data_IF_750501352870
#
_entry.id   IF_750501352870
#
_cell.length_a   1.000
_cell.length_b   1.000
_cell.length_c   1.000
_cell.angle_alpha   90.00
_cell.angle_beta   90.00
_cell.angle_gamma   90.00
#
_symmetry.space_group_name_H-M   'P 1'
#
loop_
_entity.id
_entity.type
_entity.pdbx_description
1 polymer ?
#
# COMPACT_ATOMS: atom_id res chain seq x y z
N UNK A 1 -51.38 43.68 -38.54
CA UNK A 1 -50.25 42.53 -38.24
C UNK A 1 -48.83 43.29 -38.47
N UNK A 2 -48.37 43.08 -37.39
CA UNK A 2 -47.04 43.90 -37.18
C UNK A 2 -46.09 42.86 -38.26
N UNK A 3 -45.31 43.56 -38.68
CA UNK A 3 -44.28 42.75 -40.07
C UNK A 3 -43.33 41.68 -38.64
N UNK A 4 -43.33 40.41 -38.62
CA UNK A 4 -41.64 39.80 -38.28
C UNK A 4 -41.27 38.87 -39.46
N UNK A 5 -40.06 38.71 -38.99
CA UNK A 5 -39.19 38.19 -39.93
C UNK A 5 -38.57 37.02 -39.31
N UNK A 6 -38.97 35.42 -39.80
CA UNK A 6 -38.54 34.31 -39.75
C UNK A 6 -36.91 34.17 -39.27
N UNK A 7 -36.46 33.63 -38.35
CA UNK A 7 -34.98 33.48 -38.06
C UNK A 7 -35.05 32.12 -37.78
N UNK A 8 -34.13 31.07 -37.66
CA UNK A 8 -33.69 29.66 -36.83
C UNK A 8 -32.58 30.05 -35.90
N UNK A 9 -32.62 29.61 -35.24
CA UNK A 9 -31.42 28.69 -33.93
C UNK A 9 -30.93 27.34 -34.21
N UNK A 10 -29.90 26.75 -34.29
CA UNK A 10 -29.23 25.51 -34.44
C UNK A 10 -28.20 25.59 -33.09
N UNK A 11 -28.43 24.70 -32.57
CA UNK A 11 -27.65 24.30 -31.27
C UNK A 11 -27.16 22.92 -31.59
N UNK A 12 -25.59 23.25 -31.44
CA UNK A 12 -24.68 21.66 -31.77
C UNK A 12 -24.02 21.47 -30.42
N UNK A 13 -23.98 20.28 -30.11
CA UNK A 13 -23.67 19.67 -28.37
C UNK A 13 -22.29 18.90 -29.06
N UNK A 14 -21.20 19.44 -29.60
CA UNK A 14 -20.13 18.73 -29.61
C UNK A 14 -18.92 18.14 -28.37
N UNK A 15 -19.51 18.56 -27.06
CA UNK A 15 -19.30 17.82 -25.41
C UNK A 15 -19.02 16.84 -25.60
N UNK A 16 -18.70 15.85 -24.40
CA UNK A 16 -19.05 14.75 -23.53
C UNK A 16 -20.25 14.31 -23.25
N UNK A 17 -20.88 15.24 -22.79
CA UNK A 17 -21.88 15.87 -21.28
C UNK A 17 -23.15 15.70 -22.81
N UNK A 18 -24.12 15.47 -22.03
CA UNK A 18 -25.48 15.66 -22.87
C UNK A 18 -25.82 16.70 -21.84
N UNK A 19 -26.39 18.10 -22.99
CA UNK A 19 -27.84 19.18 -22.66
C UNK A 19 -28.53 18.07 -21.87
N UNK A 20 -29.33 18.35 -20.79
CA UNK A 20 -30.30 17.70 -20.50
C UNK A 20 -31.17 18.80 -20.26
N UNK A 21 -31.27 19.95 -19.99
CA UNK A 21 -32.00 21.07 -19.79
C UNK A 21 -31.28 22.49 -20.36
N UNK A 22 -32.30 22.96 -20.68
CA UNK A 22 -31.80 24.56 -21.28
C UNK A 22 -33.00 25.63 -20.67
N UNK A 23 -32.86 26.36 -20.21
CA UNK A 23 -33.43 27.35 -19.73
C UNK A 23 -33.38 28.80 -20.16
N UNK A 24 -34.14 29.38 -20.72
CA UNK A 24 -34.72 31.09 -21.41
C UNK A 24 -34.77 31.91 -20.47
N UNK A 25 -34.57 33.24 -20.39
CA UNK A 25 -34.86 34.29 -19.65
C UNK A 25 -34.77 35.43 -20.16
N UNK A 26 -35.21 36.94 -19.58
CA UNK A 26 -34.69 38.19 -20.31
C UNK A 26 -35.24 38.11 -21.97
N UNK A 27 -36.19 37.52 -22.32
CA UNK A 27 -36.97 37.80 -23.14
C UNK A 27 -38.40 39.08 -23.12
N UNK A 28 -38.33 40.22 -24.13
CA UNK A 28 -39.53 41.16 -23.78
C UNK A 28 -39.98 41.03 -25.18
N UNK A 29 -41.46 41.57 -24.36
CA UNK A 29 -42.79 40.45 -25.31
C UNK A 29 -42.80 41.60 -26.67
N UNK A 30 -42.16 42.80 -27.25
CA UNK A 30 -41.81 43.52 -28.17
C UNK A 30 -41.27 43.35 -28.82
N UNK A 31 -40.06 42.64 -28.39
CA UNK A 31 -39.04 41.84 -29.50
C UNK A 31 -39.08 40.64 -29.99
N UNK A 32 -40.50 39.94 -30.26
CA UNK A 32 -40.79 39.11 -30.27
C UNK A 32 -41.96 39.02 -30.92
N UNK A 33 -42.43 38.18 -32.09
CA UNK A 33 -43.70 37.92 -32.71
C UNK A 33 -44.41 36.84 -32.46
N UNK A 34 -45.45 36.58 -30.94
CA UNK A 34 -46.03 35.54 -31.15
C UNK A 34 -45.70 34.73 -30.49
N UNK A 35 -45.73 33.54 -30.04
CA UNK A 35 -45.16 32.10 -30.12
C UNK A 35 -43.86 31.51 -30.41
N UNK A 36 -43.37 32.21 -31.29
CA UNK A 36 -41.50 31.83 -31.66
C UNK A 36 -40.74 32.31 -30.69
N UNK A 37 -40.74 32.22 -29.94
CA UNK A 37 -40.22 32.89 -28.84
C UNK A 37 -39.01 32.17 -28.04
N UNK A 38 -37.92 32.15 -27.74
CA UNK A 38 -36.92 31.75 -27.58
C UNK A 38 -37.32 30.75 -26.39
N UNK A 39 -37.93 31.75 -25.33
CA UNK A 39 -39.17 30.70 -23.92
C UNK A 39 -39.76 29.91 -23.64
N UNK A 40 -40.30 29.55 -25.18
CA UNK A 40 -41.32 28.61 -25.68
C UNK A 40 -40.45 27.93 -26.38
N UNK A 41 -39.75 28.04 -27.52
CA UNK A 41 -38.98 26.90 -28.58
C UNK A 41 -37.69 26.59 -28.05
N UNK A 42 -36.94 27.19 -27.17
CA UNK A 42 -35.71 26.76 -26.44
C UNK A 42 -35.97 26.20 -25.14
N UNK A 43 -36.74 25.82 -24.19
CA UNK A 43 -36.85 25.45 -22.77
C UNK A 43 -37.04 24.28 -23.38
N UNK A 44 -36.16 23.65 -21.84
CA UNK A 44 -36.30 22.22 -21.57
C UNK A 44 -36.03 21.14 -22.22
N UNK A 45 -34.88 21.56 -23.51
CA UNK A 45 -34.47 20.65 -24.42
C UNK A 45 -33.24 19.78 -23.90
N UNK A 46 -33.33 18.92 -24.32
CA UNK A 46 -32.20 17.89 -24.18
C UNK A 46 -31.32 17.87 -25.75
N UNK A 47 -30.24 17.46 -25.60
CA UNK A 47 -29.03 17.37 -26.62
C UNK A 47 -28.26 16.67 -26.49
N UNK A 48 -28.37 15.36 -27.37
CA UNK A 48 -27.39 14.18 -27.18
C UNK A 48 -25.95 14.80 -26.51
N UNK A 49 -24.88 14.06 -26.61
CA UNK A 49 -23.43 14.17 -26.94
C UNK A 49 -22.75 13.98 -27.91
N UNK A 50 -21.71 14.54 -28.25
CA UNK A 50 -21.00 13.97 -29.37
C UNK A 50 -21.95 14.14 -31.12
N UNK A 51 -22.53 15.32 -30.86
CA UNK A 51 -22.74 15.85 -32.26
C UNK A 51 -24.56 16.07 -32.22
N UNK A 52 -24.64 15.98 -30.87
CA UNK A 52 -25.93 16.18 -31.08
C UNK A 52 -26.50 17.62 -31.10
N UNK A 53 -27.52 17.38 -31.91
CA UNK A 53 -27.97 18.87 -32.72
C UNK A 53 -29.39 19.09 -33.16
N UNK A 54 -29.93 20.55 -32.17
CA UNK A 54 -31.26 20.71 -32.26
C UNK A 54 -31.37 21.92 -32.89
N UNK A 55 -32.58 22.03 -33.83
CA UNK A 55 -32.70 23.55 -34.55
C UNK A 55 -34.34 24.14 -34.44
N UNK A 56 -34.07 25.53 -33.93
CA UNK A 56 -35.62 25.62 -33.84
C UNK A 56 -35.91 26.89 -34.76
N UNK A 57 -37.15 27.01 -35.24
CA UNK A 57 -37.88 28.43 -35.47
C UNK A 57 -38.00 29.62 -34.59
N UNK A 58 -37.51 30.59 -34.81
CA UNK A 58 -37.97 31.93 -34.18
C UNK A 58 -38.42 33.03 -35.19
N UNK A 59 -39.32 34.15 -33.94
CA UNK A 59 -39.54 35.22 -35.16
C UNK A 59 -39.39 36.62 -34.43
N UNK A 60 -38.59 37.31 -34.60
CA UNK A 60 -38.32 38.62 -34.64
C UNK A 60 -39.05 39.33 -35.41
N UNK A 61 -39.40 40.35 -34.29
CA UNK A 61 -40.29 41.84 -34.52
C UNK A 61 -39.67 42.36 -35.53
N UNK A 62 -40.01 43.18 -36.61
CA UNK A 62 -39.58 43.88 -37.78
C UNK A 62 -38.83 45.15 -37.48
N UNK A 63 -39.70 45.51 -36.08
CA UNK A 63 -39.54 46.66 -35.55
C UNK A 63 -38.66 47.31 -34.20
N UNK A 64 -38.22 45.54 -33.83
CA UNK A 64 -37.21 46.06 -32.68
C UNK A 64 -36.15 46.16 -33.18
N UNK A 65 -35.37 47.10 -32.39
CA UNK A 65 -33.68 46.99 -33.06
C UNK A 65 -32.96 46.41 -32.80
N UNK A 66 -33.23 44.96 -31.55
CA UNK A 66 -32.08 43.82 -30.99
C UNK A 66 -33.33 42.99 -30.43
N UNK A 67 -33.04 41.80 -30.65
CA UNK A 67 -34.15 40.32 -29.64
C UNK A 67 -32.98 39.89 -28.84
N UNK A 68 -32.66 40.29 -27.55
CA UNK A 68 -31.76 39.59 -27.06
C UNK A 68 -32.35 39.03 -26.22
N UNK A 69 -31.72 37.63 -25.48
CA UNK A 69 -32.24 36.68 -24.66
C UNK A 69 -31.33 36.15 -23.69
N UNK A 70 -31.35 35.56 -22.30
CA UNK A 70 -30.44 34.81 -22.04
C UNK A 70 -30.67 33.43 -21.84
N UNK A 71 -29.54 32.24 -22.45
CA UNK A 71 -30.14 30.91 -22.17
C UNK A 71 -28.79 30.08 -21.45
N UNK A 72 -29.82 29.24 -20.36
CA UNK A 72 -28.96 28.48 -19.98
C UNK A 72 -28.31 27.13 -19.91
N UNK A 73 -27.39 26.46 -20.29
CA UNK A 73 -27.23 25.05 -20.35
C UNK A 73 -26.79 24.26 -19.68
N UNK A 74 -27.46 23.12 -18.75
CA UNK A 74 -26.90 22.39 -17.92
C UNK A 74 -27.05 21.02 -18.57
N UNK A 75 -25.72 19.98 -18.20
CA UNK A 75 -25.17 19.31 -18.66
C UNK A 75 -25.11 18.52 -17.68
N UNK A 76 -25.67 17.19 -18.28
CA UNK A 76 -25.53 15.83 -17.50
C UNK A 76 -24.09 15.24 -16.11
N UNK A 77 -23.19 16.23 -16.69
CA UNK A 77 -22.03 16.18 -15.55
C UNK A 77 -22.20 17.36 -14.18
N UNK A 78 -23.28 17.72 -14.58
CA UNK A 78 -23.98 19.14 -13.58
C UNK A 78 -22.59 20.72 -13.98
N UNK A 79 -22.32 20.52 -15.07
CA UNK A 79 -21.78 21.75 -15.37
C UNK A 79 -22.54 22.70 -15.94
N UNK A 80 -22.30 23.85 -16.43
CA UNK A 80 -23.45 24.79 -16.86
C UNK A 80 -22.42 25.92 -17.93
N UNK A 81 -23.33 26.24 -18.80
CA UNK A 81 -22.72 27.35 -19.69
C UNK A 81 -23.96 28.24 -19.77
N UNK A 82 -23.81 29.65 -19.49
CA UNK A 82 -24.93 30.75 -19.69
C UNK A 82 -24.41 32.04 -20.25
N UNK A 83 -24.94 32.30 -21.13
CA UNK A 83 -24.60 33.63 -22.03
C UNK A 83 -25.75 34.35 -22.65
N UNK A 84 -26.03 35.23 -23.03
CA UNK A 84 -26.75 36.07 -23.61
C UNK A 84 -26.11 36.75 -24.77
N UNK A 85 -27.36 36.57 -26.10
CA UNK A 85 -26.84 36.76 -27.29
C UNK A 85 -28.24 37.47 -28.21
N UNK A 86 -27.90 38.09 -29.06
CA UNK A 86 -29.18 38.79 -30.12
C UNK A 86 -29.13 38.03 -30.99
N UNK A 87 -30.42 37.37 -31.37
CA UNK A 87 -31.22 36.43 -32.29
C UNK A 87 -31.26 37.31 -33.76
N UNK A 88 -31.32 38.83 -33.94
CA UNK A 88 -31.56 39.73 -34.87
C UNK A 88 -30.21 39.64 -35.48
N UNK A 89 -28.87 38.76 -35.13
CA UNK A 89 -27.92 38.57 -35.64
C UNK A 89 -28.02 37.75 -37.07
N UNK A 90 -29.04 36.66 -36.24
CA UNK A 90 -28.95 35.61 -37.71
C UNK A 90 -29.14 35.96 -39.27
N UNK A 91 -29.79 37.37 -39.09
CA UNK A 91 -30.22 38.23 -40.22
C UNK A 91 -29.33 39.31 -40.44
N UNK A 92 -28.65 38.99 -39.95
CA UNK A 92 -27.42 40.44 -40.19
C UNK A 92 -28.00 41.88 -39.91
N UNK A 93 -29.21 41.62 -38.83
CA UNK A 93 -29.41 43.24 -38.63
C UNK A 93 -28.88 44.31 -37.40
N UNK A 94 -27.89 43.04 -36.93
CA UNK A 94 -27.41 43.74 -35.69
C UNK A 94 -25.90 42.66 -35.39
N UNK A 95 -24.64 43.45 -34.24
CA UNK A 95 -24.13 42.38 -33.63
C UNK A 95 -24.30 41.46 -33.11
N UNK A 96 -23.91 40.26 -32.78
CA UNK A 96 -24.00 39.50 -31.70
C UNK A 96 -24.58 39.73 -30.50
N UNK A 97 -23.87 40.83 -29.90
CA UNK A 97 -24.21 41.14 -28.62
C UNK A 97 -23.23 40.28 -27.62
N UNK A 98 -22.79 39.16 -27.52
CA UNK A 98 -22.68 38.24 -26.66
C UNK A 98 -21.97 38.81 -25.68
N UNK A 99 -22.33 38.07 -24.75
CA UNK A 99 -22.08 38.08 -23.12
C UNK A 99 -21.82 36.75 -22.48
N UNK A 100 -20.71 36.10 -22.08
CA UNK A 100 -20.69 35.13 -21.38
C UNK A 100 -21.23 35.33 -19.58
N UNK A 101 -21.91 34.40 -19.15
CA UNK A 101 -22.09 34.59 -17.85
C UNK A 101 -21.95 33.73 -17.12
N UNK A 102 -21.63 32.82 -17.77
CA UNK A 102 -21.00 31.19 -16.83
C UNK A 102 -20.61 30.68 -18.22
N UNK A 103 -19.33 30.03 -18.02
CA UNK A 103 -18.57 29.37 -19.10
C UNK A 103 -17.82 28.05 -18.68
N UNK A 104 -18.35 27.11 -19.07
CA UNK A 104 -17.64 25.90 -18.58
C UNK A 104 -17.18 25.17 -20.07
N UNK A 105 -17.76 25.05 -21.15
CA UNK A 105 -17.34 24.98 -22.33
C UNK A 105 -16.82 25.82 -23.29
N UNK A 106 -16.27 25.88 -24.39
CA UNK A 106 -15.93 26.11 -25.03
C UNK A 106 -17.18 26.55 -26.37
N UNK A 107 -17.21 27.44 -26.71
CA UNK A 107 -18.67 28.06 -27.24
C UNK A 107 -18.21 28.87 -28.84
N UNK A 108 -18.63 28.73 -29.80
CA UNK A 108 -18.66 29.31 -31.06
C UNK A 108 -20.08 30.10 -31.57
N UNK A 109 -20.29 30.93 -32.18
CA UNK A 109 -21.19 31.25 -32.50
C UNK A 109 -20.86 32.34 -33.92
N UNK A 110 -21.49 31.37 -35.15
CA UNK A 110 -21.74 32.34 -36.21
C UNK A 110 -22.84 32.10 -37.28
N UNK A 111 -23.39 32.89 -38.67
CA UNK A 111 -24.89 32.92 -39.28
C UNK A 111 -24.14 31.62 -39.97
N UNK A 112 -25.43 30.84 -40.30
CA UNK A 112 -25.28 29.86 -41.29
C UNK A 112 -26.63 30.16 -42.29
N UNK A 113 -25.84 30.40 -44.01
CA UNK A 113 -26.97 31.26 -44.46
C UNK A 113 -27.87 32.65 -44.18
N UNK A 114 -29.11 32.44 -44.52
CA UNK A 114 -29.57 33.66 -44.68
C UNK A 114 -30.17 34.56 -43.00
N UNK A 115 -30.78 33.24 -42.17
CA UNK A 115 -31.50 33.04 -41.33
C UNK A 115 -31.65 32.48 -40.14
N UNK A 116 -29.78 31.66 -39.86
CA UNK A 116 -29.78 30.54 -38.96
C UNK A 116 -28.49 31.26 -38.26
N UNK A 117 -28.89 31.05 -37.16
CA UNK A 117 -27.46 31.29 -35.86
C UNK A 117 -27.13 29.91 -35.44
N UNK A 118 -25.76 29.88 -35.67
CA UNK A 118 -25.58 28.36 -34.88
C UNK A 118 -24.67 28.80 -33.86
N UNK A 119 -24.70 28.34 -32.46
CA UNK A 119 -24.21 28.08 -31.31
C UNK A 119 -23.52 26.32 -31.41
N UNK A 120 -22.44 26.06 -30.67
CA UNK A 120 -21.62 25.02 -30.73
C UNK A 120 -20.65 25.07 -29.91
N UNK A 121 -20.75 24.17 -28.97
CA UNK A 121 -20.39 23.95 -27.58
C UNK A 121 -18.74 22.23 -27.81
N UNK A 122 -17.92 22.92 -27.58
CA UNK A 122 -16.77 22.23 -27.28
C UNK A 122 -16.42 21.75 -25.96
N UNK A 123 -15.66 20.44 -25.52
CA UNK A 123 -15.26 20.40 -24.14
C UNK A 123 -14.16 21.11 -24.64
N UNK A 124 -13.60 22.20 -23.33
CA UNK A 124 -12.35 22.70 -23.45
C UNK A 124 -10.96 21.37 -23.71
N UNK A 125 -9.44 22.80 -24.54
CA UNK A 125 -8.54 21.98 -24.21
C UNK A 125 -8.26 20.71 -22.88
N UNK A 126 -8.15 21.98 -21.94
CA UNK A 126 -7.68 21.16 -20.35
C UNK A 126 -8.72 20.04 -20.23
N UNK A 127 -10.03 20.01 -20.53
CA UNK A 127 -10.87 18.86 -20.39
C UNK A 127 -10.82 18.13 -21.21
N UNK A 128 -10.15 18.09 -22.81
CA UNK A 128 -9.83 16.74 -23.44
C UNK A 128 -8.26 16.27 -22.73
N UNK A 129 -7.41 17.15 -22.24
CA UNK A 129 -6.06 16.50 -21.58
C UNK A 129 -6.33 15.84 -20.56
N UNK A 130 -7.07 16.31 -20.04
CA UNK A 130 -7.28 15.17 -18.15
C UNK A 130 -8.10 13.91 -18.99
N UNK A 131 -9.06 14.01 -20.08
CA UNK A 131 -9.39 12.99 -20.13
C UNK A 131 -8.37 11.91 -20.53
N UNK A 132 -7.45 12.68 -21.60
CA UNK A 132 -6.53 11.49 -22.17
C UNK A 132 -5.44 11.08 -21.37
N UNK A 133 -5.21 12.20 -20.19
CA UNK A 133 -4.72 11.25 -19.10
C UNK A 133 -5.00 10.37 -18.15
N UNK A 134 -6.55 10.12 -18.23
CA UNK A 134 -7.67 9.07 -17.81
C UNK A 134 -7.09 7.97 -18.76
N UNK A 135 -7.44 8.02 -19.71
CA UNK A 135 -7.58 6.88 -20.80
C UNK A 135 -6.00 6.16 -20.72
N UNK A 136 -5.51 7.03 -20.77
CA UNK A 136 -3.65 6.86 -20.36
C UNK A 136 -3.49 5.86 -19.28
N UNK A 137 -4.20 6.19 -18.11
CA UNK A 137 -3.89 5.93 -16.77
C UNK A 137 -4.83 4.62 -16.68
N UNK A 138 -6.12 3.96 -17.59
CA UNK A 138 -6.68 2.79 -17.83
C UNK A 138 -5.61 1.83 -18.25
N UNK A 139 -4.77 2.34 -19.79
CA UNK A 139 -4.85 1.61 -20.37
C UNK A 139 -3.32 0.94 -19.52
N UNK A 140 -2.79 2.02 -19.22
CA UNK A 140 -1.19 1.40 -18.14
C UNK A 140 -1.77 0.47 -16.96
N UNK A 141 -2.68 0.85 -16.17
CA UNK A 141 -3.35 -0.26 -14.87
C UNK A 141 -3.72 -1.64 -16.09
N UNK A 142 -4.19 -1.50 -17.19
CA UNK A 142 -4.80 -2.97 -17.92
C UNK A 142 -3.49 -4.11 -18.24
N UNK A 143 -2.55 -3.22 -18.81
CA UNK A 143 -0.86 -3.30 -18.71
C UNK A 143 -0.15 -4.37 -17.62
N UNK A 144 -0.05 -3.32 -16.45
CA UNK A 144 -0.22 -3.99 -14.92
C UNK A 144 -0.79 -4.89 -14.76
N UNK A 145 -1.82 -5.43 -15.11
CA UNK A 145 -2.32 -6.46 -15.09
C UNK A 145 -2.33 -7.55 -15.84
N UNK A 146 -2.10 -7.43 -17.33
CA UNK A 146 -1.41 -8.29 -17.65
C UNK A 146 -0.34 -8.64 -17.40
N UNK A 147 0.53 -7.88 -16.57
CA UNK A 147 1.93 -8.54 -16.14
C UNK A 147 2.12 -9.32 -15.14
N UNK A 148 0.90 -8.99 -13.75
CA UNK A 148 0.93 -10.02 -12.92
C UNK A 148 0.32 -11.50 -13.56
N UNK A 149 -0.29 -11.61 -14.87
CA UNK A 149 -1.10 -13.01 -15.32
C UNK A 149 0.38 -13.62 -15.79
N UNK A 150 1.37 -12.74 -16.20
CA UNK A 150 2.78 -13.42 -16.69
C UNK A 150 3.47 -13.56 -15.31
N UNK A 151 3.57 -13.22 -14.48
CA UNK A 151 4.25 -13.89 -13.48
C UNK A 151 5.42 -12.13 -13.33
N UNK A 152 4.82 -11.29 -14.11
CA UNK A 152 5.99 -10.56 -14.83
C UNK A 152 6.14 -9.12 -13.48
N UNK A 153 5.91 -9.37 -12.00
CA UNK A 153 5.35 -8.18 -10.85
C UNK A 153 6.28 -7.15 -10.70
N UNK A 154 7.75 -7.14 -11.32
CA UNK A 154 8.16 -5.60 -10.95
C UNK A 154 7.24 -4.56 -11.97
N UNK A 155 7.40 -5.58 -13.19
CA UNK A 155 6.94 -4.63 -14.44
C UNK A 155 5.72 -4.31 -14.12
N UNK A 156 4.83 -5.10 -13.22
CA UNK A 156 3.33 -5.00 -12.97
C UNK A 156 3.77 -3.71 -12.23
N UNK A 157 4.20 -3.34 -11.44
CA UNK A 157 4.35 -2.71 -10.05
C UNK A 157 4.56 -1.42 -10.74
N UNK A 158 5.58 -0.87 -11.64
CA UNK A 158 6.09 -0.08 -12.44
C UNK A 158 4.63 0.63 -13.39
N UNK A 159 4.07 -0.38 -13.74
CA UNK A 159 2.70 0.26 -14.89
C UNK A 159 1.90 1.18 -13.87
N UNK A 160 1.55 0.23 -12.54
CA UNK A 160 1.09 1.07 -11.94
C UNK A 160 1.15 2.44 -10.89
N UNK A 161 2.38 2.57 -10.74
CA UNK A 161 2.88 3.14 -10.96
C UNK A 161 2.97 4.68 -11.97
N UNK A 162 3.04 4.18 -13.10
CA UNK A 162 2.81 5.00 -14.09
C UNK A 162 1.30 5.65 -14.31
N UNK A 163 0.82 4.17 -14.20
CA UNK A 163 -0.56 4.98 -13.65
C UNK A 163 -1.48 5.66 -12.82
N UNK A 164 -0.83 5.67 -11.81
CA UNK A 164 -0.54 6.53 -10.62
C UNK A 164 -0.52 7.75 -10.62
N UNK A 165 0.45 8.17 -11.36
CA UNK A 165 1.09 9.48 -12.12
C UNK A 165 0.17 10.31 -12.84
N UNK A 166 -0.89 9.80 -13.35
CA UNK A 166 -1.40 10.02 -15.11
C UNK A 166 -2.84 10.31 -14.87
N UNK A 167 -3.51 9.84 -13.13
CA UNK A 167 -4.70 10.44 -12.87
C UNK A 167 -5.21 10.77 -11.39
N UNK A 168 -6.03 12.44 -11.44
CA UNK A 168 -6.44 12.69 -10.30
C UNK A 168 -7.91 11.79 -9.69
N UNK A 169 -8.25 10.99 -10.86
CA UNK A 169 -9.25 10.40 -10.33
C UNK A 169 -9.53 9.48 -9.09
N UNK A 170 -10.67 9.63 -8.10
CA UNK A 170 -10.43 9.27 -6.94
C UNK A 170 -10.77 7.31 -6.86
N UNK A 171 -11.57 7.19 -7.75
CA UNK A 171 -12.00 6.00 -8.29
C UNK A 171 -10.80 5.05 -9.51
N UNK A 172 -10.65 5.95 -9.96
CA UNK A 172 -9.19 5.24 -10.82
C UNK A 172 -8.06 4.97 -9.71
N UNK A 173 -7.97 5.95 -9.21
CA UNK A 173 -6.91 5.61 -8.10
C UNK A 173 -6.94 4.76 -7.26
N UNK A 174 -8.01 4.77 -6.29
CA UNK A 174 -8.34 3.63 -5.91
C UNK A 174 -8.18 1.84 -6.62
N UNK A 175 -8.79 1.88 -8.12
CA UNK A 175 -8.62 0.40 -8.26
C UNK A 175 -6.79 0.18 -9.00
N UNK A 176 -6.01 1.25 -9.08
CA UNK A 176 -4.69 1.50 -9.39
C UNK A 176 -4.31 0.74 -8.39
N UNK A 177 -4.20 1.65 -6.78
CA UNK A 177 -3.57 0.91 -5.68
C UNK A 177 -3.88 -0.53 -5.50
N UNK A 178 -5.22 -1.04 -5.25
CA UNK A 178 -5.76 -2.49 -5.13
C UNK A 178 -5.10 -3.22 -6.12
N UNK A 179 -4.78 -2.96 -7.00
CA UNK A 179 -4.49 -3.85 -8.00
C UNK A 179 -2.36 -3.70 -7.85
N UNK A 180 -2.05 -2.56 -7.27
CA UNK A 180 -0.79 -2.68 -7.09
C UNK A 180 -0.74 -3.30 -5.81
N UNK A 181 -1.01 -3.68 -5.12
CA UNK A 181 -1.55 -4.11 -3.44
C UNK A 181 -1.27 -5.37 -3.99
N UNK A 182 -2.03 -6.38 -4.88
CA UNK A 182 -2.59 -7.60 -5.18
C UNK A 182 -1.08 -8.12 -5.70
N UNK A 183 -0.40 -6.74 -7.16
CA UNK A 183 1.03 -7.74 -7.31
C UNK A 183 2.10 -7.66 -6.37
N UNK A 184 2.02 -6.88 -5.23
CA UNK A 184 2.82 -6.99 -4.36
C UNK A 184 3.04 -8.19 -3.31
N UNK A 185 1.68 -8.59 -3.12
CA UNK A 185 1.42 -9.53 -2.37
C UNK A 185 1.86 -11.09 -3.36
N UNK A 186 1.16 -10.63 -4.14
CA UNK A 186 1.72 -12.53 -5.20
C UNK A 186 3.55 -12.40 -5.09
N UNK A 187 3.92 -11.06 -5.12
CA UNK A 187 5.43 -11.19 -5.59
C UNK A 187 6.07 -11.71 -4.12
N UNK A 188 5.48 -11.30 -2.94
CA UNK A 188 5.37 -11.35 -1.85
C UNK A 188 5.86 -13.26 -0.86
N UNK A 189 4.31 -13.25 -1.90
CA UNK A 189 4.37 -14.96 -1.71
C UNK A 189 5.26 -15.81 -2.66
N UNK A 190 5.65 -15.56 -4.12
CA UNK A 190 7.17 -16.25 -4.57
C UNK A 190 8.18 -15.90 -3.93
N UNK A 191 8.11 -14.43 -3.53
CA UNK A 191 9.92 -14.38 -2.62
C UNK A 191 9.69 -15.13 -1.10
N UNK A 192 8.48 -15.22 -0.67
CA UNK A 192 8.76 -16.82 0.44
C UNK A 192 8.76 -17.77 0.08
N UNK A 193 8.27 -18.13 -1.25
CA UNK A 193 8.57 -19.54 -1.73
C UNK A 193 10.00 -19.61 -1.58
N UNK A 194 10.69 -18.92 -2.09
CA UNK A 194 11.92 -19.15 -2.93
C UNK A 194 13.06 -19.46 -1.34
N UNK A 195 12.42 -18.15 -0.60
CA UNK A 195 13.42 -18.20 1.23
C UNK A 195 13.19 -19.69 1.74
N UNK A 196 11.86 -19.98 1.96
CA UNK A 196 11.52 -21.99 2.02
C UNK A 196 12.33 -22.59 1.32
N UNK A 197 12.23 -23.06 0.00
CA UNK A 197 12.86 -23.29 -0.96
C UNK A 197 14.57 -23.51 -0.52
N UNK A 198 14.94 -21.95 -0.63
CA UNK A 198 16.49 -22.04 0.25
C UNK A 198 16.96 -22.57 1.29
N UNK A 199 15.99 -22.68 2.49
CA UNK A 199 16.20 -22.93 3.23
C UNK A 199 16.28 -24.87 3.82
N UNK A 200 15.88 -25.25 2.85
CA UNK A 200 15.53 -26.42 2.35
C UNK A 200 16.36 -27.40 1.94
N UNK A 201 17.05 -26.33 1.05
CA UNK A 201 18.57 -26.89 0.67
C UNK A 201 19.26 -27.36 1.39
N UNK A 202 19.89 -28.59 1.47
CA UNK A 202 21.04 -29.30 2.11
C UNK A 202 22.09 -29.69 1.28
N UNK A 203 22.11 -28.96 0.27
CA UNK A 203 23.01 -29.23 -0.56
C UNK A 203 24.56 -28.68 -0.54
N UNK A 204 24.12 -27.13 -0.05
CA UNK A 204 25.01 -26.00 -0.10
C UNK A 204 24.42 -25.00 0.97
N UNK A 205 25.08 -24.14 1.64
CA UNK A 205 25.16 -23.29 2.60
C UNK A 205 24.26 -22.13 1.86
N UNK A 206 22.29 -21.87 1.75
CA UNK A 206 22.00 -20.89 1.37
C UNK A 206 21.73 -19.90 1.87
N UNK A 207 21.74 -19.81 3.87
CA UNK A 207 21.32 -18.97 4.53
C UNK A 207 20.89 -17.61 4.45
N UNK A 208 22.10 -17.09 3.21
CA UNK A 208 21.81 -15.84 3.11
C UNK A 208 21.13 -15.22 1.96
N UNK A 209 20.90 -16.27 1.37
CA UNK A 209 19.58 -15.85 0.26
C UNK A 209 18.61 -16.08 0.65
N UNK A 210 18.17 -17.09 1.89
CA UNK A 210 16.77 -17.64 2.51
C UNK A 210 16.39 -15.79 3.05
N UNK A 211 17.62 -15.38 3.77
CA UNK A 211 17.06 -14.09 4.50
C UNK A 211 17.42 -13.09 3.56
N UNK A 212 17.69 -13.00 2.44
CA UNK A 212 17.49 -11.96 1.42
C UNK A 212 15.73 -11.83 0.89
N UNK A 213 15.68 -13.26 0.85
CA UNK A 213 14.00 -13.68 0.28
C UNK A 213 13.30 -13.26 0.98
N UNK A 214 13.48 -13.47 2.39
CA UNK A 214 12.16 -13.30 3.69
C UNK A 214 12.22 -11.33 4.09
N UNK A 215 13.25 -10.93 3.76
CA UNK A 215 13.28 -9.68 3.72
C UNK A 215 12.59 -8.77 2.65
N UNK A 216 12.94 -9.43 1.31
CA UNK A 216 12.11 -8.74 0.40
C UNK A 216 10.39 -9.44 0.30
N UNK A 217 10.16 -10.46 0.61
CA UNK A 217 8.79 -10.86 1.30
C UNK A 217 8.22 -9.75 2.07
N UNK A 218 8.90 -9.68 3.32
CA UNK A 218 8.72 -8.93 4.32
C UNK A 218 7.86 -7.75 3.79
N UNK A 219 9.15 -7.07 3.15
CA UNK A 219 8.93 -5.66 2.21
C UNK A 219 7.96 -5.27 1.50
N UNK A 220 7.38 -6.26 0.56
CA UNK A 220 6.63 -6.81 -0.47
C UNK A 220 5.07 -6.90 0.16
N UNK A 221 5.49 -7.53 1.18
CA UNK A 221 3.88 -7.60 1.86
C UNK A 221 3.32 -6.58 3.09
N UNK A 222 4.65 -5.79 3.14
CA UNK A 222 4.06 -4.28 3.62
C UNK A 222 3.86 -3.64 3.01
N UNK A 223 3.87 -3.02 1.76
CA UNK A 223 3.59 -2.32 0.82
C UNK A 223 2.42 -2.55 0.21
N UNK A 224 2.49 -3.87 -0.07
CA UNK A 224 0.38 -4.85 -0.11
C UNK A 224 -0.46 -4.23 1.12
N UNK A 225 -0.20 -4.44 2.43
CA UNK A 225 -0.83 -3.33 3.71
C UNK A 225 -0.79 -2.41 3.55
N UNK A 226 -0.34 -1.46 3.00
CA UNK A 226 -0.11 0.02 2.94
C UNK A 226 -1.06 1.11 1.67
N UNK A 227 -0.88 -0.47 0.95
CA UNK A 227 -1.71 0.10 -0.24
C UNK A 227 -3.43 -0.04 -0.24
N UNK A 228 -3.71 -1.71 0.51
CA UNK A 228 -4.65 -1.54 0.63
C UNK A 228 -4.81 -2.98 1.88
N UNK A 229 -5.82 -2.24 2.82
CA UNK A 229 -5.75 -3.29 3.59
C UNK A 229 -6.39 -4.46 3.65
N UNK A 230 -6.13 -6.05 3.69
CA UNK A 230 -6.84 -6.49 3.82
C UNK A 230 -6.66 -8.18 4.72
N UNK A 231 -7.32 -8.75 5.16
CA UNK A 231 -6.43 -9.76 6.47
C UNK A 231 -5.69 -10.74 5.77
N UNK A 232 -5.93 -10.91 4.59
CA UNK A 232 -4.64 -11.78 3.88
C UNK A 232 -3.34 -11.23 4.12
N UNK A 233 -3.18 -9.98 3.97
CA UNK A 233 -1.80 -9.39 3.54
C UNK A 233 -1.18 -9.01 4.88
N UNK A 234 -2.33 -8.67 5.70
CA UNK A 234 -1.60 -8.96 7.32
C UNK A 234 -1.44 -10.34 7.65
N UNK A 235 -1.80 -11.34 7.54
CA UNK A 235 -1.24 -12.51 7.66
C UNK A 235 -0.23 -13.10 6.91
N UNK A 236 -0.37 -12.78 5.60
CA UNK A 236 1.34 -12.53 5.01
C UNK A 236 1.93 -12.23 5.79
N UNK A 237 2.17 -10.55 6.54
CA UNK A 237 3.44 -9.80 6.87
C UNK A 237 3.29 -10.43 8.24
N UNK A 238 2.86 -10.75 8.84
CA UNK A 238 2.88 -11.64 9.89
C UNK A 238 3.41 -12.78 10.48
N UNK A 239 2.85 -13.73 9.20
CA UNK A 239 3.67 -14.80 9.16
C UNK A 239 5.07 -14.76 9.00
N UNK A 240 5.55 -13.88 7.98
CA UNK A 240 7.28 -13.35 7.59
C UNK A 240 8.04 -12.53 8.64
N UNK A 241 6.97 -12.32 9.54
CA UNK A 241 8.07 -11.48 10.39
C UNK A 241 7.89 -12.56 11.45
N UNK A 242 7.49 -13.64 11.98
CA UNK A 242 7.72 -14.39 13.11
C UNK A 242 8.67 -15.37 12.39
N UNK A 243 8.61 -15.71 11.09
CA UNK A 243 9.75 -16.32 10.87
C UNK A 243 10.77 -15.31 10.86
N UNK A 244 11.35 -13.93 10.69
CA UNK A 244 12.49 -13.28 10.53
C UNK A 244 13.13 -13.36 11.88
N UNK A 245 11.47 -12.93 12.82
CA UNK A 245 12.39 -12.60 14.51
C UNK A 245 12.75 -14.00 14.79
N UNK A 246 12.06 -15.33 14.71
CA UNK A 246 12.39 -16.50 14.96
C UNK A 246 13.96 -16.77 14.69
N UNK A 247 13.86 -16.78 13.38
CA UNK A 247 15.65 -16.89 12.96
C UNK A 247 16.81 -15.56 13.73
N UNK A 248 16.36 -14.90 13.84
CA UNK A 248 17.25 -13.79 14.53
C UNK A 248 16.99 -14.30 15.79
N UNK A 249 16.00 -14.88 16.68
CA UNK A 249 16.29 -15.30 18.16
C UNK A 249 17.01 -16.54 18.07
N UNK A 250 17.52 -17.31 17.29
CA UNK A 250 17.96 -18.82 17.05
C UNK A 250 19.06 -18.10 16.85
N UNK A 251 19.62 -17.57 16.14
CA UNK A 251 20.65 -17.16 15.62
C UNK A 251 21.77 -16.64 16.50
N UNK A 252 20.98 -15.66 17.10
CA UNK A 252 21.54 -15.02 18.44
C UNK A 252 21.72 -16.25 19.55
N UNK A 253 21.00 -17.13 20.12
CA UNK A 253 21.13 -18.03 20.75
C UNK A 253 22.75 -18.95 20.46
N UNK A 254 22.83 -18.93 19.13
CA UNK A 254 23.60 -19.99 18.77
C UNK A 254 25.11 -19.22 18.79
N UNK A 255 25.09 -18.08 18.80
CA UNK A 255 26.16 -17.11 19.07
C UNK A 255 26.30 -17.51 20.84
N UNK A 256 25.58 -17.09 21.43
CA UNK A 256 25.60 -16.99 22.86
C UNK A 256 26.07 -18.97 23.24
N UNK A 257 25.62 -19.65 22.60
CA UNK A 257 25.85 -21.31 23.19
C UNK A 257 27.31 -21.33 22.69
N UNK A 258 28.40 -20.81 21.73
CA UNK A 258 29.47 -21.18 21.18
C UNK A 258 30.15 -20.16 22.06
N UNK A 259 29.60 -18.94 22.42
CA UNK A 259 30.65 -18.32 23.72
C UNK A 259 30.67 -19.18 24.80
N UNK A 260 29.68 -19.89 25.00
CA UNK A 260 29.60 -20.67 26.32
C UNK A 260 30.44 -21.63 25.77
N UNK A 261 30.45 -22.63 25.42
CA UNK A 261 31.32 -23.56 24.60
C UNK A 261 32.49 -23.02 24.41
N UNK A 262 33.27 -22.22 24.32
CA UNK A 262 34.53 -21.63 24.43
C UNK A 262 34.98 -20.83 25.95
N UNK A 263 34.03 -20.63 27.16
CA UNK A 263 34.33 -20.11 28.18
C UNK A 263 34.63 -21.08 28.90
N UNK A 264 33.46 -22.35 28.84
CA UNK A 264 34.15 -23.60 29.09
C UNK A 264 34.97 -25.05 29.14
N UNK A 265 35.86 -24.24 27.64
CA UNK A 265 36.83 -25.14 27.43
C UNK A 265 38.09 -24.33 28.25
N UNK A 266 38.30 -23.21 27.92
CA UNK A 266 39.57 -22.12 28.79
C UNK A 266 39.68 -22.56 30.11
N UNK A 267 38.51 -22.44 30.55
CA UNK A 267 38.35 -22.09 32.22
C UNK A 267 38.37 -23.56 32.91
N UNK A 268 39.63 -23.85 33.76
CA UNK A 268 39.40 -24.65 34.67
C UNK A 268 38.59 -24.63 36.25
N UNK A 269 38.90 -22.95 36.33
CA UNK A 269 38.33 -22.67 37.65
C UNK A 269 36.93 -21.84 37.69
N UNK A 270 36.16 -21.68 36.66
CA UNK A 270 35.10 -20.20 37.02
C UNK A 270 34.01 -20.79 35.97
N UNK A 271 33.34 -21.88 35.86
CA UNK A 271 32.23 -21.96 35.27
C UNK A 271 31.03 -21.27 35.18
N UNK A 272 31.23 -20.64 35.74
CA UNK A 272 30.08 -19.24 36.46
C UNK A 272 29.63 -18.89 34.97
N UNK A 273 30.84 -18.17 34.10
CA UNK A 273 30.46 -17.17 33.28
C UNK A 273 30.04 -17.87 31.53
N UNK A 274 30.68 -19.44 31.54
CA UNK A 274 29.93 -19.94 30.32
C UNK A 274 28.49 -20.67 30.83
N UNK A 275 28.27 -20.94 32.27
CA UNK A 275 26.67 -21.29 33.01
C UNK A 275 25.77 -20.12 32.65
N UNK A 276 25.79 -19.15 32.95
CA UNK A 276 25.43 -17.60 32.40
C UNK A 276 24.87 -18.00 31.06
N UNK A 277 26.01 -18.17 29.82
CA UNK A 277 25.89 -17.39 28.45
C UNK A 277 24.89 -18.72 28.12
N UNK A 278 25.12 -19.87 28.48
CA UNK A 278 24.08 -20.76 28.60
C UNK A 278 22.82 -20.68 28.61
N UNK A 279 22.37 -20.03 29.41
CA UNK A 279 21.39 -19.42 30.00
C UNK A 279 20.65 -18.20 29.14
N UNK A 280 21.67 -17.34 29.05
CA UNK A 280 20.68 -16.56 27.89
C UNK A 280 20.48 -17.29 26.82
N UNK A 281 21.63 -18.41 25.97
CA UNK A 281 21.00 -18.70 25.11
C UNK A 281 19.66 -19.88 24.92
N UNK A 282 19.47 -20.01 26.39
CA UNK A 282 18.20 -21.06 26.31
C UNK A 282 17.02 -20.14 26.96
N UNK A 283 17.08 -18.80 27.13
CA UNK A 283 15.61 -17.91 26.92
C UNK A 283 16.00 -17.58 25.39
N UNK A 284 16.62 -17.25 24.93
CA UNK A 284 16.82 -16.86 23.15
C UNK A 284 15.82 -18.03 22.04
N UNK A 285 16.55 -19.43 22.37
CA UNK A 285 15.90 -20.37 22.01
C UNK A 285 14.57 -20.64 22.32
N UNK A 286 14.34 -20.50 23.46
CA UNK A 286 12.67 -21.00 24.06
C UNK A 286 12.06 -19.46 23.35
N UNK A 287 12.53 -18.03 22.95
CA UNK A 287 11.63 -17.42 22.56
C UNK A 287 11.54 -17.63 21.17
N UNK A 288 12.55 -18.33 20.49
CA UNK A 288 12.84 -18.79 18.63
C UNK A 288 11.52 -19.68 18.55
N UNK A 289 11.49 -20.50 19.46
CA UNK A 289 10.42 -21.66 19.46
C UNK A 289 9.02 -21.08 19.83
N UNK A 290 8.59 -20.08 20.58
CA UNK A 290 7.33 -19.12 20.35
C UNK A 290 7.01 -18.91 19.11
N UNK A 291 8.19 -18.03 18.68
CA UNK A 291 7.71 -17.43 17.07
C UNK A 291 7.27 -18.67 16.26
N UNK A 292 8.41 -19.94 16.37
CA UNK A 292 7.87 -20.80 15.34
C UNK A 292 6.70 -21.82 15.58
N UNK A 293 6.10 -21.58 17.15
CA UNK A 293 4.84 -22.41 17.12
C UNK A 293 3.81 -21.65 17.01
N UNK A 294 4.46 -19.96 16.80
CA UNK A 294 3.25 -19.21 16.44
C UNK A 294 2.87 -19.10 15.02
N UNK A 295 4.19 -19.26 14.20
CA UNK A 295 3.96 -19.60 12.73
C UNK A 295 3.62 -21.20 12.42
N UNK A 296 3.88 -22.03 12.79
CA UNK A 296 3.09 -23.35 12.60
C UNK A 296 1.83 -23.44 12.66
N UNK A 297 1.07 -22.50 13.26
CA UNK A 297 -0.50 -22.79 13.50
C UNK A 297 -1.16 -21.99 12.08
N UNK A 298 0.16 -21.37 11.43
CA UNK A 298 -0.14 -20.39 10.22
C UNK A 298 0.20 -21.02 9.04
N UNK A 299 1.55 -21.97 9.20
CA UNK A 299 1.98 -22.57 7.83
C UNK A 299 3.30 -23.49 8.16
N UNK A 300 2.89 -24.64 7.88
CA UNK A 300 3.53 -26.07 8.53
C UNK A 300 5.02 -26.38 8.29
N UNK A 301 5.27 -25.02 7.12
CA UNK A 301 6.55 -25.04 6.52
C UNK A 301 7.58 -24.53 8.01
N UNK A 302 7.14 -23.65 9.06
CA UNK A 302 7.94 -23.98 10.37
C UNK A 302 8.48 -25.40 11.05
N UNK A 303 7.74 -26.23 10.76
CA UNK A 303 7.76 -27.56 11.53
C UNK A 303 9.56 -27.87 11.75
N UNK A 304 10.09 -27.79 10.61
CA UNK A 304 11.68 -28.15 10.70
C UNK A 304 12.48 -27.02 11.62
N UNK A 305 12.25 -26.43 11.58
CA UNK A 305 12.58 -24.66 12.59
C UNK A 305 12.50 -24.85 14.18
N UNK A 306 11.21 -25.06 14.12
CA UNK A 306 10.51 -25.52 15.25
C UNK A 306 11.53 -26.95 15.96
N UNK A 307 11.33 -27.37 15.27
CA UNK A 307 11.90 -28.69 15.53
C UNK A 307 13.36 -28.68 16.14
N UNK A 308 13.73 -28.28 15.32
CA UNK A 308 15.41 -27.83 15.46
C UNK A 308 15.69 -26.73 17.03
N UNK A 309 14.86 -26.40 17.01
CA UNK A 309 14.76 -25.28 18.19
C UNK A 309 14.55 -25.93 19.35
N UNK A 310 13.49 -26.44 19.44
CA UNK A 310 13.25 -28.04 20.78
C UNK A 310 14.53 -28.45 20.81
N UNK A 311 15.13 -29.12 19.75
CA UNK A 311 16.06 -30.11 20.43
C UNK A 311 17.13 -29.78 20.76
N UNK A 312 17.55 -27.80 20.32
CA UNK A 312 18.59 -27.03 20.65
C UNK A 312 18.30 -26.84 22.09
N UNK A 313 17.03 -26.19 22.32
CA UNK A 313 16.32 -26.22 24.24
C UNK A 313 16.98 -27.52 25.14
N UNK A 314 16.66 -28.76 24.37
CA UNK A 314 17.07 -29.95 25.77
C UNK A 314 18.51 -29.90 25.82
N UNK A 315 19.25 -29.83 25.11
CA UNK A 315 20.67 -29.79 24.53
C UNK A 315 21.57 -28.94 25.42
N UNK A 316 21.05 -27.60 24.91
CA UNK A 316 21.30 -26.70 26.25
C UNK A 316 20.89 -26.83 27.26
N UNK A 317 19.98 -27.30 28.23
CA UNK A 317 19.52 -27.82 29.42
C UNK A 317 20.31 -28.80 29.96
N UNK A 318 21.14 -29.66 28.96
CA UNK A 318 22.01 -30.87 29.66
C UNK A 318 23.13 -30.45 29.58
N UNK A 319 23.57 -29.34 28.42
CA UNK A 319 24.92 -28.76 29.17
C UNK A 319 24.90 -28.25 30.10
N UNK A 320 23.86 -27.12 30.85
CA UNK A 320 23.96 -26.81 31.75
C UNK A 320 23.92 -27.53 33.11
N UNK A 321 23.16 -28.80 32.99
CA UNK A 321 23.29 -29.64 33.95
C UNK A 321 24.85 -30.55 34.25
N UNK A 322 25.02 -30.56 33.24
CA UNK A 322 26.66 -31.09 33.12
C UNK A 322 27.81 -30.17 33.60
N UNK A 323 27.84 -28.75 33.72
CA UNK A 323 28.26 -27.76 34.00
C UNK A 323 27.94 -28.05 35.18
N UNK A 324 26.60 -28.31 36.40
CA UNK A 324 26.41 -28.16 37.36
C UNK A 324 26.76 -29.24 38.44
N UNK A 325 26.66 -30.78 37.83
CA UNK A 325 27.16 -31.98 38.32
C UNK A 325 28.78 -31.85 38.43
N UNK A 326 29.40 -30.79 37.33
CA UNK A 326 30.98 -31.19 37.48
C UNK A 326 31.48 -30.01 38.04
N UNK A 327 30.96 -29.19 38.87
CA UNK A 327 31.22 -27.72 40.12
C UNK A 327 30.72 -28.95 40.96
N UNK A 328 29.61 -29.66 41.13
CA UNK A 328 29.38 -30.32 42.46
C UNK A 328 30.35 -31.48 42.87
N UNK A 329 31.37 -32.17 41.84
CA UNK A 329 31.62 -33.18 42.18
C UNK A 329 33.08 -32.65 42.44
N UNK A 330 33.57 -31.19 42.04
CA UNK A 330 34.83 -30.33 42.51
C UNK A 330 34.45 -30.10 43.66
N UNK A 331 33.46 -29.40 44.19
CA UNK A 331 33.43 -29.05 45.36
C UNK A 331 33.36 -30.51 46.64
N UNK A 332 32.47 -31.38 46.10
CA UNK A 332 32.62 -32.43 46.96
C UNK A 332 34.16 -32.99 47.13
N UNK A 333 35.21 -32.99 46.07
CA UNK A 333 36.54 -33.18 46.05
C UNK A 333 37.66 -32.46 46.94
N UNK A 334 36.74 -31.37 47.08
CA UNK A 334 37.48 -30.43 47.68
C UNK A 334 37.66 -30.40 49.23
N UNK A 335 36.10 -30.80 49.25
CA UNK A 335 35.89 -30.90 51.12
C UNK A 335 36.33 -32.48 51.44
N UNK A 336 36.73 -33.16 50.46
CA UNK A 336 37.38 -34.16 50.94
C UNK A 336 38.92 -34.57 51.61
N UNK A 337 39.57 -33.52 50.65
CA UNK A 337 41.00 -33.02 50.50
C UNK A 337 40.81 -32.44 51.94
N UNK A 338 39.87 -31.43 52.31
CA UNK A 338 39.89 -30.45 53.38
C UNK A 338 40.01 -31.02 54.94
N UNK A 339 39.04 -32.16 54.81
CA UNK A 339 38.85 -33.28 56.05
C UNK A 339 39.82 -34.36 56.08
N UNK A 340 40.61 -34.51 55.31
CA UNK A 340 41.89 -35.84 55.08
C UNK A 340 43.11 -34.77 55.88
N UNK A 341 43.19 -33.18 55.10
CA UNK A 341 44.08 -32.61 55.49
C UNK A 341 44.06 -32.08 56.77
N UNK A 342 42.21 -31.79 57.90
CA UNK A 342 42.28 -31.50 59.01
C UNK A 342 42.42 -33.06 59.90
N UNK A 343 42.13 -34.17 59.47
CA UNK A 343 42.55 -35.60 60.05
C UNK A 343 44.09 -35.72 60.35
N UNK A 344 44.88 -34.89 59.18
CA UNK A 344 46.20 -35.31 59.70
C UNK A 344 46.43 -34.34 60.12
N UNK A 345 45.94 -33.04 60.67
CA UNK A 345 46.93 -32.10 61.39
C UNK A 345 46.34 -32.25 62.90
N UNK A 346 45.01 -32.77 63.17
CA UNK A 346 44.66 -33.65 64.65
C UNK A 346 45.46 -34.66 64.52
N UNK A 347 45.79 -35.45 64.09
CA UNK A 347 46.90 -36.52 64.62
C UNK A 347 48.50 -35.87 65.17
N UNK A 348 48.96 -34.67 63.95
CA UNK A 348 50.13 -34.30 64.20
C UNK A 348 49.86 -33.39 65.61
N UNK A 349 48.93 -33.20 65.99
CA UNK A 349 48.63 -32.28 67.46
C UNK A 349 48.87 -33.19 68.30
N UNK A 350 48.14 -34.04 68.04
CA UNK A 350 47.89 -35.37 69.27
C UNK A 350 48.95 -36.01 69.82
N UNK A 351 49.95 -36.37 68.53
CA UNK A 351 51.20 -36.73 69.06
C UNK A 351 52.56 -35.50 69.53
N UNK A 352 52.20 -34.23 69.08
CA UNK A 352 53.12 -33.57 69.48
C UNK A 352 52.92 -33.21 71.31
N UNK A 353 51.47 -33.39 71.64
CA UNK A 353 51.38 -33.74 73.50
C UNK A 353 51.86 -34.73 74.42
N UNK A 354 52.23 -35.62 73.69
CA UNK A 354 52.55 -36.53 74.50
C UNK A 354 54.62 -36.89 74.58
N UNK A 355 55.03 -35.59 74.09
CA UNK A 355 56.52 -35.59 74.00
C UNK A 355 57.36 -34.71 75.07
N UNK A 356 55.78 -34.25 76.18
CA UNK A 356 56.38 -33.10 77.40
C UNK A 356 56.23 -33.29 78.41
N UNK A 357 55.74 -34.89 79.02
CA UNK A 357 55.76 -35.45 80.10
C UNK A 357 56.61 -36.35 80.28
N UNK A 358 57.88 -36.57 80.43
CA UNK A 358 58.77 -37.31 80.91
C UNK A 358 60.48 -37.02 81.54
N UNK A 359 60.54 -35.89 82.14
CA UNK A 359 61.96 -35.79 82.60
C UNK A 359 61.57 -34.43 84.09
N UNK A 360 62.17 -34.82 85.02
CA UNK A 360 63.05 -35.75 86.15
C UNK A 360 62.09 -35.92 87.56
N UNK A 361 62.40 -36.93 88.06
CA UNK A 361 62.39 -36.78 89.64
C UNK A 361 63.59 -37.88 90.28
N UNK A 362 63.80 -37.30 91.29
CA UNK A 362 64.87 -37.99 92.17
C UNK A 362 66.22 -38.17 91.40
N UNK A 363 67.32 -38.00 92.06
CA UNK A 363 67.51 -37.89 93.95
C UNK A 363 68.93 -36.84 93.88
#
# INVERSE_FOLDING_TARGET
MGRSKETQIRIINNTRQEIVNTHVYGVDNYDWDGNSRPDHNLQGLRISQGGGTVQRRLEVNYHARNCPFNITFSYSDGTVDEFRINQKHAIGWCDLNYQSIRKSHDTWFWRDGDKTLVVQFHNTEQQVQTQLQNDRAEERNKEGNAAINQKRYEAAMKKFDEAASLTNQSSTRSNIQHNKSRACNEFGKECLQKAWDAEADDTQDKSQEAQSKFDQARSLFQQARNLYNSTEYQKNFNLVNLKIEGNRLFNAANELEKEAFKLFDKEKSDNSAAQNKYREALVKYEQAVKKFEEGSKIDGKFGDSLKIARELVQDVNKAIDNINQAELNTNIGQVKIDDEKQEKRENDEAVNTNLHEEVDVTN
#
